data_IF_665125543892
#
_entry.id   IF_665125543892
#
_cell.length_a   1.000
_cell.length_b   1.000
_cell.length_c   1.000
_cell.angle_alpha   90.00
_cell.angle_beta   90.00
_cell.angle_gamma   90.00
#
_symmetry.space_group_name_H-M   'P 1'
#
loop_
_entity.id
_entity.type
_entity.pdbx_description
1 polymer ?
#
# COMPACT_ATOMS: atom_id res chain seq x y z
N UNK A 1 5.66 13.85 -6.11
CA UNK A 1 4.33 13.57 -5.92
C UNK A 1 4.33 12.10 -6.28
N UNK A 2 3.63 10.87 -6.11
CA UNK A 2 3.96 9.70 -6.63
C UNK A 2 2.33 9.49 -6.73
N UNK A 3 2.04 9.02 -8.20
CA UNK A 3 0.87 9.09 -8.63
C UNK A 3 0.46 7.50 -9.22
N UNK A 4 -0.53 7.25 -9.18
CA UNK A 4 -0.43 5.44 -9.21
C UNK A 4 -0.12 5.44 -10.77
N UNK A 5 0.40 5.97 -11.77
CA UNK A 5 1.01 6.09 -13.08
C UNK A 5 2.48 5.51 -12.87
N UNK A 6 2.93 6.58 -11.92
CA UNK A 6 4.41 6.20 -11.43
C UNK A 6 4.87 4.78 -10.48
N UNK A 7 3.81 4.35 -9.67
CA UNK A 7 3.97 3.07 -9.52
C UNK A 7 3.68 1.66 -10.55
N UNK A 8 2.92 2.05 -11.52
CA UNK A 8 2.89 1.26 -12.87
C UNK A 8 4.27 1.48 -13.81
N UNK A 9 4.87 2.32 -13.69
CA UNK A 9 6.07 2.86 -14.27
C UNK A 9 7.34 2.39 -13.63
N UNK A 10 7.26 2.72 -12.24
CA UNK A 10 8.20 1.76 -11.21
C UNK A 10 8.31 0.21 -12.24
N UNK A 11 7.18 -0.44 -11.05
CA UNK A 11 7.14 -1.60 -11.77
C UNK A 11 7.38 -2.36 -13.42
N UNK A 12 7.37 -1.40 -14.36
CA UNK A 12 7.71 -1.37 -15.94
C UNK A 12 8.71 -1.73 -16.11
N UNK A 13 9.76 -0.29 -15.25
CA UNK A 13 10.73 -0.19 -15.33
C UNK A 13 11.92 -1.21 -14.65
N UNK A 14 11.36 -1.59 -13.38
CA UNK A 14 12.00 -3.06 -12.86
C UNK A 14 11.99 -3.98 -14.20
N UNK A 15 10.74 -4.73 -14.12
CA UNK A 15 10.52 -5.89 -15.38
C UNK A 15 11.34 -5.88 -16.55
N UNK A 16 11.99 -4.44 -16.54
CA UNK A 16 12.75 -4.29 -17.80
C UNK A 16 14.16 -4.67 -17.87
N UNK A 17 14.02 -4.23 -16.36
CA UNK A 17 15.66 -4.01 -16.22
C UNK A 17 15.79 -5.77 -15.89
N UNK A 18 15.21 -6.74 -15.14
CA UNK A 18 15.19 -7.86 -14.68
C UNK A 18 15.46 -8.84 -15.89
N UNK A 19 14.84 -8.34 -17.15
CA UNK A 19 14.34 -8.89 -17.98
C UNK A 19 15.90 -8.72 -19.24
N UNK A 20 16.69 -7.43 -19.04
CA UNK A 20 17.54 -7.10 -19.90
C UNK A 20 18.76 -8.12 -18.72
N UNK A 21 19.11 -8.19 -17.41
CA UNK A 21 19.73 -9.06 -16.69
C UNK A 21 19.61 -9.89 -17.59
N UNK A 22 18.70 -10.77 -18.04
CA UNK A 22 18.25 -12.24 -17.64
C UNK A 22 18.88 -12.59 -19.42
N UNK A 23 18.45 -11.01 -20.68
CA UNK A 23 19.35 -11.78 -21.80
C UNK A 23 20.79 -11.38 -21.54
N UNK A 24 21.44 -10.57 -20.69
CA UNK A 24 22.64 -10.29 -20.65
C UNK A 24 23.17 -11.95 -20.08
N UNK A 25 22.75 -12.87 -19.05
CA UNK A 25 23.11 -13.68 -18.30
C UNK A 25 22.90 -15.21 -19.63
N UNK A 26 22.36 -15.14 -20.59
CA UNK A 26 21.81 -15.64 -21.81
C UNK A 26 22.75 -15.53 -22.76
N UNK A 27 23.69 -14.27 -22.69
CA UNK A 27 24.68 -14.31 -24.16
C UNK A 27 25.53 -15.60 -24.44
N UNK A 28 26.13 -15.36 -25.58
CA UNK A 28 26.79 -16.81 -26.03
C UNK A 28 28.12 -16.81 -24.82
N UNK A 29 29.07 -15.67 -24.78
CA UNK A 29 29.91 -15.45 -24.05
C UNK A 29 29.67 -16.13 -22.89
N UNK A 30 28.90 -15.54 -22.07
CA UNK A 30 28.21 -16.07 -20.24
C UNK A 30 28.18 -18.07 -20.56
N UNK A 31 27.45 -18.15 -21.89
CA UNK A 31 27.30 -19.96 -21.67
C UNK A 31 28.33 -20.35 -21.95
N UNK A 32 29.45 -20.17 -22.62
CA UNK A 32 30.63 -20.65 -22.98
C UNK A 32 31.56 -20.65 -21.31
N UNK A 33 31.17 -19.55 -21.06
CA UNK A 33 31.79 -19.49 -19.35
C UNK A 33 31.32 -20.77 -18.69
N UNK A 34 29.78 -20.75 -18.35
CA UNK A 34 29.30 -21.64 -17.71
C UNK A 34 29.47 -23.51 -18.50
N UNK A 35 29.60 -23.72 -20.17
CA UNK A 35 30.24 -24.90 -20.32
C UNK A 35 31.72 -25.55 -19.61
N UNK A 36 32.35 -24.26 -19.54
CA UNK A 36 33.83 -24.42 -19.25
C UNK A 36 33.86 -24.49 -17.24
N UNK A 37 32.95 -24.34 -16.76
CA UNK A 37 32.40 -24.40 -15.32
C UNK A 37 32.00 -25.80 -14.79
N UNK A 38 31.34 -26.41 -15.68
CA UNK A 38 30.54 -27.67 -16.20
C UNK A 38 31.40 -28.43 -16.20
N UNK A 39 32.21 -28.67 -16.98
CA UNK A 39 33.74 -29.73 -17.63
C UNK A 39 34.42 -29.58 -16.78
N UNK A 40 34.65 -28.44 -15.57
CA UNK A 40 35.09 -28.50 -14.30
C UNK A 40 34.96 -29.04 -13.05
N UNK A 41 33.41 -29.66 -13.57
CA UNK A 41 32.79 -29.49 -12.04
C UNK A 41 32.54 -28.96 -10.84
N UNK A 42 32.78 -27.44 -11.43
CA UNK A 42 32.68 -26.01 -10.33
C UNK A 42 31.38 -26.38 -9.67
N UNK A 43 31.79 -25.96 -8.31
CA UNK A 43 30.34 -25.59 -7.50
C UNK A 43 29.94 -24.20 -7.77
N UNK A 44 30.44 -23.73 -8.31
CA UNK A 44 29.50 -21.98 -8.94
C UNK A 44 28.98 -22.46 -9.77
N UNK A 45 28.54 -23.43 -10.58
CA UNK A 45 27.73 -23.57 -11.37
C UNK A 45 25.98 -23.60 -11.00
N UNK A 46 26.31 -23.86 -9.88
CA UNK A 46 25.09 -24.25 -9.07
C UNK A 46 24.58 -22.67 -8.76
N UNK A 47 25.39 -22.35 -8.00
CA UNK A 47 25.24 -20.80 -7.45
C UNK A 47 24.81 -20.04 -8.50
N UNK A 48 25.04 -20.45 -9.82
CA UNK A 48 25.19 -19.53 -11.13
C UNK A 48 23.34 -19.56 -11.70
N UNK A 49 23.07 -20.57 -11.10
CA UNK A 49 21.57 -21.34 -12.00
C UNK A 49 21.16 -20.60 -10.80
N UNK A 50 20.99 -21.33 -9.68
CA UNK A 50 20.28 -20.75 -8.10
C UNK A 50 19.87 -18.77 -8.63
N UNK A 51 21.09 -17.99 -9.09
CA UNK A 51 21.08 -16.66 -9.22
C UNK A 51 20.00 -16.32 -10.38
N UNK A 52 20.32 -17.17 -11.38
CA UNK A 52 19.08 -17.04 -12.82
C UNK A 52 17.93 -17.62 -12.18
N UNK A 53 17.55 -18.26 -11.53
CA UNK A 53 16.13 -18.64 -10.89
C UNK A 53 15.51 -18.10 -10.40
N UNK A 54 16.49 -17.15 -9.40
CA UNK A 54 15.87 -16.02 -9.00
C UNK A 54 15.16 -14.38 -9.43
N UNK A 55 16.24 -14.24 -10.28
CA UNK A 55 15.79 -13.41 -11.25
C UNK A 55 14.64 -13.56 -11.82
N UNK A 56 14.50 -14.99 -12.65
CA UNK A 56 13.34 -15.31 -13.45
C UNK A 56 11.77 -15.30 -12.28
N UNK A 57 12.24 -15.61 -11.17
CA UNK A 57 11.21 -15.50 -10.14
C UNK A 57 11.05 -14.28 -9.45
N UNK A 58 11.59 -13.20 -9.58
CA UNK A 58 11.26 -11.92 -9.29
C UNK A 58 11.19 -11.10 -10.81
N UNK A 59 11.30 -11.62 -11.99
CA UNK A 59 10.45 -11.09 -13.11
C UNK A 59 8.44 -11.51 -12.97
N UNK A 60 8.21 -12.85 -12.45
CA UNK A 60 7.03 -13.03 -12.03
C UNK A 60 5.96 -12.52 -11.47
N UNK A 61 6.71 -12.54 -10.24
CA UNK A 61 6.79 -11.72 -9.22
C UNK A 61 6.15 -9.92 -9.51
N UNK A 62 7.08 -9.26 -9.89
CA UNK A 62 6.93 -8.09 -9.96
C UNK A 62 6.09 -7.89 -11.44
N UNK A 63 5.73 -8.69 -12.63
CA UNK A 63 4.40 -8.87 -13.02
C UNK A 63 3.47 -9.22 -13.02
N UNK A 64 3.16 -10.08 -11.75
CA UNK A 64 1.70 -9.88 -10.88
C UNK A 64 1.97 -8.64 -9.94
N UNK A 65 2.58 -8.18 -9.51
CA UNK A 65 2.67 -6.50 -8.68
C UNK A 65 2.06 -5.43 -9.48
N UNK A 66 2.76 -5.11 -10.64
CA UNK A 66 2.01 -4.65 -11.77
C UNK A 66 0.83 -5.11 -12.35
N UNK A 67 -0.12 -6.07 -12.60
CA UNK A 67 -1.24 -6.58 -12.86
C UNK A 67 -1.83 -6.02 -11.74
N UNK A 68 -1.57 -6.11 -10.70
CA UNK A 68 -2.25 -5.78 -9.15
C UNK A 68 -2.56 -4.62 -9.15
N UNK A 69 -1.71 -3.21 -9.44
CA UNK A 69 -1.74 -1.38 -9.24
C UNK A 69 -2.56 -1.50 -10.84
N UNK A 70 -2.37 -2.52 -11.69
CA UNK A 70 -2.62 -1.89 -13.38
C UNK A 70 -4.22 -2.01 -13.04
N UNK A 71 -4.56 -2.78 -12.23
CA UNK A 71 -5.92 -2.97 -12.03
C UNK A 71 -6.73 -1.52 -11.05
N UNK A 72 -6.28 -1.07 -10.33
CA UNK A 72 -6.34 0.22 -9.82
C UNK A 72 -6.49 1.79 -10.75
N UNK A 73 -5.80 1.58 -11.84
CA UNK A 73 -5.87 2.43 -13.06
C UNK A 73 -7.10 2.98 -13.66
N UNK A 74 -8.04 1.73 -13.92
CA UNK A 74 -9.42 2.47 -14.68
C UNK A 74 -10.50 3.30 -13.41
N UNK A 75 -10.11 2.63 -12.57
CA UNK A 75 -11.14 3.30 -11.15
C UNK A 75 -10.81 4.78 -11.12
N UNK A 76 -9.44 5.21 -10.75
CA UNK A 76 -8.86 6.44 -10.46
C UNK A 76 -8.98 7.08 -12.53
N UNK A 77 -8.89 6.29 -12.90
CA UNK A 77 -9.15 7.36 -14.28
C UNK A 77 -10.33 8.05 -13.98
N UNK A 78 -11.45 6.91 -14.21
CA UNK A 78 -12.92 7.15 -14.34
C UNK A 78 -13.51 8.12 -12.88
N UNK A 79 -12.89 8.05 -11.57
CA UNK A 79 -13.30 9.09 -10.56
C UNK A 79 -12.20 10.91 -11.14
N UNK A 80 -11.32 10.77 -12.12
CA UNK A 80 -10.55 11.97 -12.48
C UNK A 80 -11.28 12.58 -14.02
N UNK A 81 -11.79 11.96 -14.33
CA UNK A 81 -12.82 12.10 -15.65
C UNK A 81 -14.01 12.36 -15.05
N UNK A 82 -14.78 12.09 -14.60
CA UNK A 82 -16.37 12.04 -14.21
C UNK A 82 -16.22 13.35 -13.73
N UNK A 83 -17.34 14.33 -14.02
CA UNK A 83 -17.67 15.77 -13.82
C UNK A 83 -18.98 15.02 -12.52
N UNK A 84 -19.39 14.41 -12.44
CA UNK A 84 -20.54 13.94 -12.06
C UNK A 84 -20.73 13.59 -10.84
N UNK A 85 -20.97 14.51 -9.61
CA UNK A 85 -20.70 13.52 -8.25
C UNK A 85 -21.47 12.68 -7.88
N UNK A 86 -22.28 12.09 -8.15
CA UNK A 86 -22.85 10.49 -8.15
C UNK A 86 -22.21 9.69 -8.62
N UNK A 87 -21.86 9.91 -9.54
CA UNK A 87 -20.55 9.17 -10.59
C UNK A 87 -19.44 8.81 -9.54
N UNK A 88 -18.62 9.59 -9.49
CA UNK A 88 -17.30 9.97 -8.55
C UNK A 88 -17.91 9.29 -7.02
N UNK A 89 -19.03 9.55 -6.27
CA UNK A 89 -19.59 8.51 -5.17
C UNK A 89 -19.72 6.84 -5.14
N UNK A 90 -20.40 6.61 -6.57
CA UNK A 90 -20.77 5.25 -6.77
C UNK A 90 -19.32 4.69 -7.45
N UNK A 91 -18.47 5.63 -7.53
CA UNK A 91 -16.97 4.23 -8.23
C UNK A 91 -16.14 4.27 -6.65
N UNK A 92 -16.33 5.45 -5.51
CA UNK A 92 -15.38 5.10 -4.35
C UNK A 92 -15.34 3.70 -3.84
N UNK A 93 -16.47 3.00 -3.81
CA UNK A 93 -16.71 1.51 -3.04
C UNK A 93 -16.37 0.33 -4.05
N UNK A 94 -16.45 0.47 -5.41
CA UNK A 94 -16.10 -0.13 -6.00
C UNK A 94 -14.09 -0.10 -6.21
N UNK A 95 -13.51 1.22 -6.40
CA UNK A 95 -11.97 1.47 -6.16
C UNK A 95 -11.81 0.58 -4.67
N UNK A 96 -12.59 0.67 -3.38
CA UNK A 96 -12.01 0.22 -2.06
C UNK A 96 -12.05 -1.19 -2.14
N UNK A 97 -13.16 -1.84 -2.99
CA UNK A 97 -13.36 -2.72 -3.26
C UNK A 97 -12.09 -3.56 -3.82
N UNK A 98 -11.31 -2.91 -5.10
CA UNK A 98 -10.06 -3.43 -5.31
C UNK A 98 -8.80 -3.60 -4.80
N UNK A 99 -9.07 -2.37 -3.73
CA UNK A 99 -7.80 -2.16 -3.13
C UNK A 99 -7.97 -3.03 -1.30
N UNK A 100 -8.85 -3.88 -1.52
CA UNK A 100 -9.27 -4.63 -0.64
C UNK A 100 -8.94 -5.91 -1.05
N UNK A 101 -8.87 -6.87 -2.35
CA UNK A 101 -8.65 -7.62 -2.69
C UNK A 101 -7.05 -7.74 -3.01
N UNK A 102 -6.54 -6.27 -3.52
CA UNK A 102 -4.99 -7.01 -4.02
C UNK A 102 -4.62 -6.90 -2.65
N UNK A 103 -5.06 -6.53 -1.21
CA UNK A 103 -4.69 -6.83 -0.10
C UNK A 103 -4.38 -8.12 0.50
N UNK A 104 -5.71 -8.93 0.08
CA UNK A 104 -6.07 -10.02 0.66
C UNK A 104 -4.81 -11.08 -0.19
N UNK A 105 -4.91 -10.58 -1.55
CA UNK A 105 -4.17 -11.90 -2.49
C UNK A 105 -2.82 -11.38 -2.72
N UNK A 106 -1.80 -10.23 -2.62
CA UNK A 106 -0.78 -9.71 -3.16
C UNK A 106 0.18 -10.06 -1.83
N UNK A 107 1.24 -10.32 -2.33
CA UNK A 107 1.98 -10.82 -1.07
C UNK A 107 3.00 -9.53 -1.07
N UNK A 108 3.54 -8.50 -1.87
CA UNK A 108 3.90 -6.94 -1.89
C UNK A 108 3.23 -6.52 -1.19
N UNK A 109 2.16 -6.20 -1.50
CA UNK A 109 1.10 -5.17 -0.81
C UNK A 109 0.67 -5.96 -0.04
N UNK A 110 0.58 -6.63 0.71
CA UNK A 110 0.26 -7.55 2.16
C UNK A 110 1.26 -6.49 3.58
N UNK A 111 2.43 -6.22 2.92
CA UNK A 111 2.80 -5.37 4.01
C UNK A 111 2.80 -4.09 4.57
N UNK A 112 2.16 -3.77 5.88
CA UNK A 112 1.91 -2.63 6.67
C UNK A 112 2.72 -1.76 4.93
N UNK A 113 3.94 -1.72 5.64
CA UNK A 113 4.41 0.07 4.76
C UNK A 113 4.11 0.08 3.31
N UNK A 114 4.09 -1.00 2.52
CA UNK A 114 3.77 -1.01 0.93
C UNK A 114 2.29 -1.04 0.85
N UNK A 115 1.73 -1.24 1.91
CA UNK A 115 -0.18 -1.25 1.89
C UNK A 115 -0.24 0.53 1.50
N UNK A 116 0.22 0.85 3.09
CA UNK A 116 0.23 2.57 3.41
C UNK A 116 0.51 3.09 2.86
N UNK A 117 1.57 2.96 1.31
CA UNK A 117 1.98 3.80 0.14
C UNK A 117 0.99 3.94 -0.56
N UNK A 118 0.81 2.33 -0.97
CA UNK A 118 -0.31 2.66 -1.86
C UNK A 118 -2.02 3.24 -1.32
N UNK A 119 -1.92 2.91 -0.37
CA UNK A 119 -3.29 4.33 0.04
C UNK A 119 -2.98 5.43 0.12
N UNK A 120 -2.03 5.78 0.63
CA UNK A 120 -1.72 7.51 0.30
C UNK A 120 -1.16 7.42 -0.77
N UNK A 121 -0.93 6.73 -2.05
CA UNK A 121 -0.93 7.76 -3.46
C UNK A 121 -2.73 7.35 -3.12
N UNK A 122 -3.19 6.58 -3.54
CA UNK A 122 -4.65 6.78 -3.82
C UNK A 122 -5.62 7.80 -3.17
N UNK A 123 -5.24 8.21 -1.74
CA UNK A 123 -5.99 9.41 -1.35
C UNK A 123 -5.43 10.37 -1.58
N UNK A 124 -4.38 10.62 -2.14
CA UNK A 124 -3.66 11.98 -2.50
C UNK A 124 -4.32 11.94 -4.45
N UNK A 125 -5.04 11.04 -5.32
CA UNK A 125 -5.72 11.34 -6.21
C UNK A 125 -7.24 11.71 -5.89
N UNK A 126 -7.54 11.33 -4.76
CA UNK A 126 -9.20 11.59 -4.32
C UNK A 126 -8.69 12.91 -3.85
N UNK A 127 -7.89 13.63 -2.84
CA UNK A 127 -7.93 14.98 -2.49
C UNK A 127 -7.75 15.60 -3.36
N UNK A 128 -6.74 15.25 -4.39
CA UNK A 128 -6.64 16.39 -5.60
C UNK A 128 -7.57 16.60 -6.68
N UNK A 129 -8.30 15.48 -6.74
CA UNK A 129 -9.80 15.59 -7.64
C UNK A 129 -10.66 16.18 -6.63
N UNK A 130 -11.11 16.59 -5.96
CA UNK A 130 -11.90 17.31 -4.57
C UNK A 130 -11.48 18.66 -5.17
N UNK A 131 -9.81 18.85 -5.00
CA UNK A 131 -9.91 20.51 -5.19
C UNK A 131 -9.64 20.81 -6.46
N UNK A 132 -9.86 20.45 -7.28
CA UNK A 132 -9.97 20.66 -9.27
C UNK A 132 -11.42 20.85 -9.07
N UNK A 133 -12.48 20.28 -8.71
CA UNK A 133 -13.81 20.37 -8.08
C UNK A 133 -14.13 21.60 -7.65
N UNK A 134 -13.37 22.40 -6.89
CA UNK A 134 -12.88 23.19 -5.39
C UNK A 134 -12.84 24.62 -6.72
N UNK A 135 -11.61 24.01 -7.84
CA UNK A 135 -11.00 25.58 -7.94
C UNK A 135 -11.75 25.74 -9.50
N UNK A 136 -12.31 24.73 -10.22
CA UNK A 136 -13.08 25.06 -11.32
C UNK A 136 -14.35 26.07 -11.17
N UNK A 137 -14.98 26.03 -9.91
CA UNK A 137 -16.57 26.40 -9.45
C UNK A 137 -15.71 27.66 -8.68
N UNK A 138 -15.02 28.03 -8.12
CA UNK A 138 -14.42 29.50 -7.63
C UNK A 138 -14.02 29.91 -9.12
N UNK A 139 -13.50 29.80 -9.63
CA UNK A 139 -13.11 30.89 -10.81
C UNK A 139 -14.72 31.40 -11.91
N UNK A 140 -15.77 30.58 -11.82
CA UNK A 140 -16.83 31.25 -11.43
C UNK A 140 -17.29 32.25 -10.34
N UNK A 141 -17.58 33.66 -10.50
CA UNK A 141 -17.97 34.38 -9.68
C UNK A 141 -19.10 34.50 -8.99
N UNK A 142 -19.86 33.23 -8.76
CA UNK A 142 -21.10 33.01 -7.77
C UNK A 142 -20.67 32.34 -6.54
N UNK A 143 -21.20 32.83 -5.23
CA UNK A 143 -20.81 32.52 -3.89
C UNK A 143 -21.59 31.34 -3.93
N UNK A 144 -22.63 31.24 -4.32
CA UNK A 144 -23.50 30.21 -4.35
C UNK A 144 -22.74 28.83 -5.20
N UNK A 145 -22.54 28.97 -6.34
CA UNK A 145 -21.63 28.35 -6.38
C UNK A 145 -20.56 27.34 -6.13
N UNK A 146 -19.71 28.02 -5.10
CA UNK A 146 -18.43 27.87 -4.66
C UNK A 146 -18.87 27.02 -2.79
N UNK A 147 -20.10 27.61 -2.55
CA UNK A 147 -20.69 26.87 -1.00
C UNK A 147 -21.29 25.49 -1.66
N UNK A 148 -21.62 25.07 -2.75
CA UNK A 148 -22.03 24.05 -2.63
C UNK A 148 -20.83 23.01 -3.67
N UNK A 149 -20.13 23.31 -4.28
CA UNK A 149 -18.85 22.76 -4.65
C UNK A 149 -17.78 21.99 -3.60
N UNK A 150 -17.63 22.99 -2.19
CA UNK A 150 -17.25 22.62 -0.94
C UNK A 150 -18.15 21.27 -0.51
N UNK A 151 -19.58 21.76 -0.73
CA UNK A 151 -20.33 20.77 0.43
C UNK A 151 -19.85 19.22 -0.47
N UNK A 152 -19.68 19.40 -1.94
CA UNK A 152 -19.27 18.18 -2.94
C UNK A 152 -18.14 17.95 -2.74
N UNK A 153 -16.88 18.60 -2.74
CA UNK A 153 -16.02 18.09 -2.44
C UNK A 153 -15.93 17.20 -0.48
N UNK A 154 -16.55 17.85 -0.02
CA UNK A 154 -16.29 17.20 1.19
C UNK A 154 -17.53 15.85 1.47
N UNK A 155 -18.71 15.60 0.77
CA UNK A 155 -19.13 14.37 0.29
C UNK A 155 -18.15 13.58 0.35
N UNK A 156 -17.41 13.97 -1.22
CA UNK A 156 -16.19 12.51 -2.03
C UNK A 156 -15.24 12.66 -0.98
N UNK A 157 -14.75 12.93 0.27
CA UNK A 157 -13.93 12.91 1.35
C UNK A 157 -14.57 11.99 2.17
N UNK A 158 -15.68 12.22 3.14
CA UNK A 158 -17.10 11.25 4.04
C UNK A 158 -16.83 10.85 3.13
N UNK A 159 -17.31 10.25 1.93
CA UNK A 159 -17.65 8.68 1.71
C UNK A 159 -16.68 8.02 1.11
N UNK A 160 -15.49 8.43 0.67
CA UNK A 160 -13.97 7.38 0.82
C UNK A 160 -13.50 7.20 1.98
N UNK A 161 -13.61 7.82 3.59
CA UNK A 161 -13.49 7.85 4.75
C UNK A 161 -14.25 6.45 5.39
N UNK A 162 -15.66 6.86 4.98
CA UNK A 162 -16.70 5.67 5.39
C UNK A 162 -16.46 4.18 4.59
N UNK A 163 -16.52 4.31 3.39
CA UNK A 163 -16.06 3.12 2.79
C UNK A 163 -14.68 2.87 2.97
N UNK A 164 -13.72 3.55 3.07
CA UNK A 164 -12.45 3.11 4.04
C UNK A 164 -12.57 1.77 5.60
N UNK A 165 -13.32 2.81 6.67
CA UNK A 165 -13.86 2.44 7.89
C UNK A 165 -14.36 0.93 7.71
N UNK A 166 -15.60 1.35 6.45
CA UNK A 166 -16.04 -0.57 6.52
C UNK A 166 -15.72 -1.47 6.09
N UNK A 167 -14.45 -1.40 4.89
CA UNK A 167 -13.23 -2.49 4.63
C UNK A 167 -12.22 -2.31 5.99
N UNK A 168 -11.93 -1.60 6.51
CA UNK A 168 -10.60 -1.91 7.78
C UNK A 168 -11.58 -2.72 9.19
N UNK A 169 -13.17 -2.52 9.27
CA UNK A 169 -13.82 -3.68 9.89
C UNK A 169 -13.47 -5.20 9.33
N UNK A 170 -14.14 -4.92 8.03
CA UNK A 170 -13.79 -6.27 7.23
C UNK A 170 -12.32 -7.19 7.19
N UNK A 171 -11.24 -6.19 7.30
CA UNK A 171 -9.99 -6.59 7.29
C UNK A 171 -9.58 -7.07 8.68
N UNK A 172 -10.39 -6.43 9.65
CA UNK A 172 -9.77 -6.85 11.34
C UNK A 172 -10.80 -8.41 11.17
N UNK A 173 -11.97 -8.82 10.82
CA UNK A 173 -12.52 -9.74 11.35
C UNK A 173 -11.76 -11.07 10.08
N UNK A 174 -11.26 -10.50 9.29
CA UNK A 174 -10.65 -11.81 8.45
C UNK A 174 -9.05 -11.92 9.10
N UNK A 175 -8.18 -11.01 9.67
CA UNK A 175 -7.46 -11.14 10.49
C UNK A 175 -7.55 -11.69 11.62
N UNK A 176 -8.84 -11.93 12.47
CA UNK A 176 -9.28 -12.13 13.85
C UNK A 176 -9.51 -13.87 13.30
N UNK A 177 -9.97 -14.49 12.56
CA UNK A 177 -10.45 -15.37 11.85
C UNK A 177 -9.09 -16.33 11.36
N UNK A 178 -7.80 -15.45 10.60
CA UNK A 178 -7.14 -16.35 10.59
C UNK A 178 -5.49 -16.22 11.35
N UNK A 179 -5.81 -15.83 12.37
CA UNK A 179 -4.84 -15.40 13.21
C UNK A 179 -5.30 -17.06 14.29
N UNK A 180 -4.48 -17.85 14.52
CA UNK A 180 -3.94 -19.09 15.37
C UNK A 180 -3.44 -18.10 16.33
N UNK A 181 -3.72 -18.23 17.45
CA UNK A 181 -2.97 -18.06 18.39
C UNK A 181 -1.31 -17.92 18.68
N UNK A 182 -0.64 -17.13 18.33
CA UNK A 182 0.75 -16.87 18.37
C UNK A 182 1.10 -17.55 19.31
N UNK A 183 1.93 -19.01 19.28
CA UNK A 183 2.46 -19.55 19.84
C UNK A 183 3.79 -18.92 20.50
N UNK A 184 3.35 -18.42 21.55
CA UNK A 184 4.45 -17.12 22.17
C UNK A 184 6.20 -17.77 22.38
N UNK A 185 6.64 -17.08 20.72
CA UNK A 185 8.46 -17.18 20.94
C UNK A 185 8.60 -15.29 21.18
N UNK A 186 8.10 -15.21 22.25
CA UNK A 186 9.03 -13.86 22.78
C UNK A 186 10.37 -14.38 22.97
N UNK A 187 11.00 -13.77 22.32
CA UNK A 187 12.86 -13.88 22.25
C UNK A 187 12.97 -13.59 23.57
N UNK A 188 13.17 -14.45 24.65
CA UNK A 188 13.51 -14.06 26.10
C UNK A 188 13.97 -13.06 27.20
N UNK A 189 12.77 -12.06 27.30
CA UNK A 189 13.25 -10.89 28.06
C UNK A 189 12.62 -11.37 29.25
N UNK A 190 13.45 -11.92 30.37
CA UNK A 190 13.48 -12.44 31.49
C UNK A 190 12.67 -11.42 32.19
N UNK A 191 11.44 -11.79 32.78
CA UNK A 191 11.04 -10.59 33.78
C UNK A 191 11.14 -10.58 35.08
N UNK A 192 10.99 -9.72 35.49
CA UNK A 192 11.08 -9.00 36.63
C UNK A 192 10.29 -8.02 36.98
N UNK A 193 8.98 -7.46 37.60
CA UNK A 193 7.90 -7.28 38.24
C UNK A 193 7.87 -5.44 37.92
N UNK A 194 6.75 -4.79 37.91
CA UNK A 194 5.45 -4.53 38.82
C UNK A 194 4.24 -3.77 38.18
N UNK A 195 3.37 -4.73 38.22
CA UNK A 195 2.29 -3.93 38.38
C UNK A 195 2.39 -3.40 39.52
N UNK A 196 2.28 -2.10 39.60
CA UNK A 196 1.27 -1.21 41.05
C UNK A 196 -0.22 -0.48 40.99
N UNK A 197 -0.95 -1.84 41.78
CA UNK A 197 -1.92 -1.53 41.39
C UNK A 197 -2.64 -0.58 42.35
N UNK A 198 -1.76 0.58 42.70
CA UNK A 198 -2.04 2.06 43.36
C UNK A 198 -1.22 2.91 43.28
N UNK A 199 -1.83 3.93 42.35
CA UNK A 199 -1.35 5.45 42.51
C UNK A 199 -1.91 6.04 43.62
N UNK A 200 -1.08 6.08 44.87
CA UNK A 200 -1.28 7.44 45.30
C UNK A 200 -0.39 9.11 44.59
N UNK A 201 -0.95 9.76 44.91
CA UNK A 201 -0.47 10.87 44.24
C UNK A 201 1.15 11.28 44.58
N UNK A 202 1.82 12.10 43.76
CA UNK A 202 2.33 13.01 44.51
C UNK A 202 2.41 14.32 43.44
N UNK A 203 2.54 15.49 43.96
CA UNK A 203 1.40 16.73 43.76
C UNK A 203 2.69 17.58 42.95
N UNK A 204 3.83 17.24 42.13
CA UNK A 204 4.53 18.68 41.73
C UNK A 204 4.92 17.44 40.33
N UNK A 205 4.18 17.44 39.34
CA UNK A 205 4.88 17.25 38.06
C UNK A 205 4.04 17.84 36.99
N UNK A 206 4.63 18.78 36.40
CA UNK A 206 4.13 19.89 35.60
C UNK A 206 3.24 19.36 34.69
N UNK A 207 1.89 20.15 34.74
CA UNK A 207 1.51 20.44 33.35
C UNK A 207 1.62 21.02 32.12
N UNK A 208 2.52 20.27 31.16
CA UNK A 208 2.85 20.86 29.64
C UNK A 208 2.12 19.55 28.81
N UNK A 209 0.78 19.96 28.60
CA UNK A 209 0.28 18.94 27.90
C UNK A 209 0.53 19.09 26.26
N UNK A 210 1.04 18.01 25.94
CA UNK A 210 0.44 17.95 24.73
C UNK A 210 -0.13 16.77 24.34
N UNK A 211 -1.61 16.74 25.02
CA UNK A 211 -2.45 15.51 24.50
C UNK A 211 -3.13 15.77 23.46
N UNK A 212 -2.05 15.31 22.34
CA UNK A 212 -2.54 14.68 21.25
C UNK A 212 -3.49 13.30 21.38
N UNK A 213 -4.63 13.03 21.45
CA UNK A 213 -5.52 12.27 21.76
C UNK A 213 -5.25 11.18 20.45
N UNK A 214 -4.77 11.55 19.67
CA UNK A 214 -4.50 10.93 18.27
C UNK A 214 -3.39 9.69 18.05
N UNK A 215 -2.13 10.09 19.47
CA UNK A 215 -1.31 9.60 19.51
C UNK A 215 -1.21 8.16 19.96
N UNK A 216 -2.16 7.57 20.26
CA UNK A 216 -2.70 6.22 20.43
C UNK A 216 -2.89 5.28 19.69
N UNK A 217 -3.64 6.33 18.31
CA UNK A 217 -4.35 5.56 17.03
C UNK A 217 -3.28 5.28 16.17
N UNK A 218 -1.71 5.76 16.29
CA UNK A 218 -1.08 5.53 14.75
C UNK A 218 -0.34 4.29 15.87
N UNK A 219 -0.81 3.53 16.39
CA UNK A 219 -0.13 2.23 16.97
C UNK A 219 -0.65 0.67 16.70
N UNK A 220 -1.99 1.07 15.96
CA UNK A 220 -2.35 -0.15 15.90
C UNK A 220 -3.36 0.26 14.13
N UNK A 221 -2.70 -0.37 13.26
CA UNK A 221 -3.07 -1.00 11.72
C UNK A 221 -3.62 -0.06 11.12
N UNK A 222 -3.26 -0.16 9.28
CA UNK A 222 -4.19 0.24 8.12
C UNK A 222 -4.24 -0.36 7.30
N UNK A 223 -3.74 -1.94 7.12
CA UNK A 223 -4.38 -3.08 7.16
C UNK A 223 -3.43 -4.32 7.17
N UNK A 224 -2.36 -4.59 8.64
CA UNK A 224 -2.64 -6.82 8.51
C UNK A 224 -2.40 -7.06 9.47
N UNK A 225 -3.20 -7.97 10.29
CA UNK A 225 -2.43 -9.52 9.44
C UNK A 225 -3.13 -10.50 9.30
N UNK A 226 -3.04 -11.07 7.89
CA UNK A 226 -3.32 -12.54 7.38
C UNK A 226 -4.76 -12.38 6.70
#
# INVERSE_FOLDING_TARGET
QNSIKDQVQLWTSRINKLNNLIVQLDSPFVQDVLKNLARNRSPYLSSFMDIKLEITRAVTHAERNLSFVSTLSPWIFQINNSNNLNEILSYLPSLMHTLFLIWQHSHYYHQKDKFCQLLEVVSSEIVLRAKQIIANNISSKSTNTSSMSLKDALSICAMFRGTYLDYKEKADALNSKYMIPEKKIYPSRMLIWHVNPYGENDPNKDISSTNDPYSVLRKSSPWPPR
#
